data_IF_353271744116
#
_entry.id   IF_353271744116
#
_cell.length_a   1.000
_cell.length_b   1.000
_cell.length_c   1.000
_cell.angle_alpha   90.00
_cell.angle_beta   90.00
_cell.angle_gamma   90.00
#
_symmetry.space_group_name_H-M   'P 1'
#
loop_
_entity.id
_entity.type
_entity.pdbx_description
1 polymer ?
#
# COMPACT_ATOMS: atom_id res chain seq x y z
N UNK A 1 -9.70 4.57 12.07
CA UNK A 1 -8.81 5.50 12.05
C UNK A 1 -8.87 6.14 10.75
N UNK A 2 -8.62 7.83 10.76
CA UNK A 2 -8.59 8.95 9.79
C UNK A 2 -7.06 8.58 8.77
N UNK A 3 -7.23 8.50 7.80
CA UNK A 3 -5.81 8.02 6.98
C UNK A 3 -5.42 9.39 6.52
N UNK A 4 -6.32 9.48 5.14
CA UNK A 4 -6.27 10.32 3.91
C UNK A 4 -7.68 10.87 3.62
N UNK A 5 -7.27 11.79 2.89
CA UNK A 5 -8.46 12.94 2.04
C UNK A 5 -8.46 12.22 0.50
N UNK A 6 -9.68 12.06 -0.25
CA UNK A 6 -9.63 12.29 -1.86
C UNK A 6 -10.74 12.91 -2.17
N UNK A 7 -10.50 14.05 -3.43
CA UNK A 7 -11.54 14.75 -3.86
C UNK A 7 -12.66 15.16 -3.11
N UNK A 8 -12.35 15.55 -2.10
CA UNK A 8 -13.35 15.63 -0.68
C UNK A 8 -13.79 14.94 -0.02
N UNK A 9 -13.40 13.37 -0.08
CA UNK A 9 -14.22 12.19 0.86
C UNK A 9 -12.76 11.97 1.97
N UNK A 10 -13.35 11.99 3.33
CA UNK A 10 -12.27 10.91 4.24
C UNK A 10 -12.23 9.60 3.86
N UNK A 11 -11.39 9.11 4.15
CA UNK A 11 -10.84 7.96 4.00
C UNK A 11 -10.27 7.27 5.53
N UNK A 12 -10.84 6.33 5.94
CA UNK A 12 -10.96 5.77 6.97
C UNK A 12 -10.40 3.91 6.58
N UNK A 13 -9.44 3.75 7.65
CA UNK A 13 -9.23 2.61 8.04
C UNK A 13 -9.61 1.62 9.40
N UNK A 14 -9.23 0.43 9.71
CA UNK A 14 -9.88 -0.11 11.16
C UNK A 14 -8.46 0.61 11.92
N UNK A 15 -8.04 0.78 12.92
CA UNK A 15 -7.06 1.14 13.90
C UNK A 15 -5.89 0.03 14.05
N UNK A 16 -6.60 -1.35 13.66
CA UNK A 16 -4.79 -2.28 13.89
C UNK A 16 -4.49 -2.91 12.19
N UNK A 17 -5.70 -2.01 11.19
CA UNK A 17 -4.74 -2.25 10.24
C UNK A 17 -2.86 -1.70 9.52
N UNK A 18 -2.62 -2.24 8.79
CA UNK A 18 -1.36 -1.79 8.30
C UNK A 18 -1.43 -1.45 6.81
N UNK A 19 -1.18 -0.19 6.16
CA UNK A 19 -1.02 0.00 4.85
C UNK A 19 0.25 0.70 3.97
N UNK A 20 -0.02 0.66 2.86
CA UNK A 20 1.46 1.07 1.85
C UNK A 20 0.61 1.78 0.74
N UNK A 21 1.33 2.85 0.76
CA UNK A 21 1.01 3.26 -0.48
C UNK A 21 1.88 3.24 -1.93
N UNK A 22 3.31 3.05 -2.01
CA UNK A 22 4.09 2.53 -2.54
C UNK A 22 4.05 1.38 -2.87
N UNK A 23 4.13 0.29 -1.96
CA UNK A 23 4.16 -0.91 -2.27
C UNK A 23 3.13 -2.00 -3.09
N UNK A 24 3.37 -1.86 -4.14
CA UNK A 24 2.75 -2.42 -5.34
C UNK A 24 3.71 -2.37 -6.98
N UNK A 25 3.69 -2.99 -7.69
CA UNK A 25 3.79 -2.51 -8.94
C UNK A 25 2.77 -1.75 -9.53
N UNK A 26 1.26 -1.74 -9.50
CA UNK A 26 0.56 -1.02 -9.94
C UNK A 26 0.50 0.45 -10.11
N UNK A 27 0.42 0.89 -11.38
CA UNK A 27 0.41 2.52 -11.47
C UNK A 27 -0.28 3.52 -10.79
N UNK A 28 -1.37 3.49 -9.84
CA UNK A 28 -1.82 3.89 -9.36
C UNK A 28 -0.93 4.30 -7.74
N UNK A 29 0.05 3.12 -7.54
CA UNK A 29 0.83 3.33 -6.31
C UNK A 29 1.73 4.00 -6.62
N UNK A 30 2.16 4.07 -7.60
CA UNK A 30 3.20 5.56 -8.24
C UNK A 30 3.00 6.98 -7.92
N UNK A 31 1.90 6.99 -8.33
CA UNK A 31 0.98 8.21 -7.74
C UNK A 31 0.49 8.81 -6.89
N UNK A 32 0.39 8.00 -5.79
CA UNK A 32 -0.52 7.93 -4.61
C UNK A 32 -1.58 7.74 -4.71
N UNK A 33 -2.31 7.27 -5.32
CA UNK A 33 -3.95 7.00 -5.85
C UNK A 33 -4.39 5.75 -5.02
N UNK A 34 -3.39 4.89 -4.50
CA UNK A 34 -4.11 4.01 -4.29
C UNK A 34 -3.03 3.16 -2.80
N UNK A 35 -3.42 2.30 -2.10
CA UNK A 35 -3.37 1.82 -0.74
C UNK A 35 -3.14 0.62 -0.90
N UNK A 36 -2.20 -0.39 -0.43
CA UNK A 36 -2.72 -1.69 0.13
C UNK A 36 -2.47 -2.18 1.35
N UNK A 37 -3.89 -2.15 1.76
CA UNK A 37 -4.42 -2.64 3.13
C UNK A 37 -4.33 -3.55 3.96
N UNK A 38 -3.41 -3.93 4.96
CA UNK A 38 -3.15 -5.09 5.48
C UNK A 38 -4.63 -5.47 6.59
N UNK A 39 -4.91 -6.35 6.93
CA UNK A 39 -6.46 -6.92 7.68
C UNK A 39 -7.24 -8.24 7.06
N UNK A 40 -7.51 -8.73 8.25
CA UNK A 40 -8.07 -10.09 8.12
C UNK A 40 -9.37 -9.97 7.32
N UNK A 41 -9.94 -8.69 7.18
CA UNK A 41 -11.13 -8.06 6.63
C UNK A 41 -11.08 -6.77 5.18
N UNK A 42 -12.15 -6.85 4.70
CA UNK A 42 -12.56 -5.36 3.69
C UNK A 42 -12.95 -4.46 4.14
N UNK A 43 -12.91 -3.80 5.16
CA UNK A 43 -14.52 -2.84 5.50
C UNK A 43 -14.28 -1.88 4.35
N UNK A 44 -15.33 -1.46 4.25
CA UNK A 44 -15.74 0.34 3.22
C UNK A 44 -14.93 1.15 3.87
N UNK A 45 -13.91 2.22 3.06
CA UNK A 45 -13.56 2.81 3.75
C UNK A 45 -13.93 4.50 4.16
N UNK A 46 -15.31 4.45 3.56
CA UNK A 46 -15.62 5.93 2.74
C UNK A 46 -17.25 5.44 3.78
N UNK A 47 -18.10 7.16 4.03
CA UNK A 47 -19.62 7.15 4.20
C UNK A 47 -20.33 6.31 3.84
N UNK A 48 -20.61 6.20 2.54
CA UNK A 48 -21.63 5.33 2.15
C UNK A 48 -20.95 5.60 0.27
N UNK A 49 -21.57 3.98 -0.22
CA UNK A 49 -20.89 3.68 -1.66
C UNK A 49 -22.06 2.62 -2.26
N UNK A 50 -22.19 2.56 -3.49
CA UNK A 50 -23.08 1.65 -3.97
C UNK A 50 -22.18 0.90 -5.23
N UNK A 51 -22.25 -0.65 -4.70
CA UNK A 51 -21.29 -1.53 -5.54
C UNK A 51 -21.92 -1.24 -6.88
N UNK A 52 -20.89 -1.24 -8.09
CA UNK A 52 -21.39 -1.39 -9.03
C UNK A 52 -21.00 -2.90 -9.81
N UNK A 53 -19.58 -3.54 -9.47
CA UNK A 53 -19.22 -4.03 -10.11
C UNK A 53 -18.61 -5.55 -9.35
N UNK A 54 -19.28 -6.64 -9.49
CA UNK A 54 -18.21 -7.72 -8.85
C UNK A 54 -17.87 -8.37 -9.85
N UNK A 55 -16.44 -8.71 -10.04
CA UNK A 55 -16.11 -9.06 -11.57
C UNK A 55 -14.71 -10.47 -10.66
N UNK A 56 -15.33 -11.58 -10.83
CA UNK A 56 -14.48 -12.85 -11.04
C UNK A 56 -13.28 -12.75 -12.11
N UNK A 57 -12.07 -12.71 -12.02
CA UNK A 57 -10.66 -13.20 -13.07
C UNK A 57 -9.71 -14.09 -12.84
N UNK A 58 -9.09 -14.58 -13.74
CA UNK A 58 -8.02 -15.48 -13.58
C UNK A 58 -6.78 -14.24 -13.79
N UNK A 59 -5.82 -14.44 -12.37
CA UNK A 59 -4.28 -13.97 -12.56
C UNK A 59 -3.46 -14.54 -13.68
N UNK A 60 -2.50 -14.43 -14.06
CA UNK A 60 -1.41 -14.81 -14.52
C UNK A 60 -0.91 -15.98 -13.84
N UNK A 61 -0.35 -16.69 -14.09
CA UNK A 61 0.65 -18.04 -13.91
C UNK A 61 1.24 -17.47 -12.59
N UNK A 62 1.49 -18.78 -11.31
CA UNK A 62 2.01 -17.68 -10.29
C UNK A 62 2.31 -18.84 -9.21
N UNK A 63 2.25 -18.18 -7.68
CA UNK A 63 2.92 -19.23 -6.80
C UNK A 63 1.39 -19.53 -5.92
N UNK A 64 0.02 -18.79 -6.26
CA UNK A 64 -0.75 -18.84 -5.42
C UNK A 64 -2.29 -19.34 -5.92
N UNK A 65 -3.62 -19.18 -5.78
CA UNK A 65 -5.14 -19.07 -6.45
C UNK A 65 -4.65 -18.58 -7.58
N UNK A 66 -5.26 -19.19 -8.89
CA UNK A 66 -5.79 -18.61 -9.78
C UNK A 66 -6.61 -18.20 -10.21
N UNK A 67 -7.32 -17.37 -9.31
CA UNK A 67 -8.65 -16.82 -8.98
C UNK A 67 -8.31 -15.74 -8.63
N UNK A 68 -9.17 -14.41 -8.82
CA UNK A 68 -9.26 -13.43 -8.15
C UNK A 68 -10.33 -12.21 -8.36
N UNK A 69 -10.65 -11.67 -7.71
CA UNK A 69 -12.06 -10.39 -7.41
C UNK A 69 -11.37 -8.79 -7.86
N UNK A 70 -12.45 -8.05 -8.58
CA UNK A 70 -12.25 -6.89 -8.72
C UNK A 70 -13.89 -6.59 -7.88
N UNK A 71 -13.75 -5.28 -7.43
CA UNK A 71 -15.15 -4.85 -6.56
C UNK A 71 -14.99 -3.27 -6.93
N UNK A 72 -16.10 -2.55 -7.72
CA UNK A 72 -15.71 -1.43 -8.05
C UNK A 72 -17.47 -0.81 -7.24
N UNK A 73 -17.19 0.43 -6.93
CA UNK A 73 -17.96 1.11 -5.93
C UNK A 73 -18.06 2.38 -5.97
N UNK A 74 -19.67 2.98 -6.50
CA UNK A 74 -19.15 4.67 -7.02
C UNK A 74 -20.36 5.04 -5.45
N UNK A 75 -19.59 6.29 -4.96
CA UNK A 75 -19.38 6.77 -4.01
C UNK A 75 -19.34 8.47 -4.75
N UNK A 76 -20.93 8.63 -5.27
CA UNK A 76 -21.07 10.33 -6.08
C UNK A 76 -19.86 10.57 -6.96
N UNK A 77 -19.54 10.01 -8.40
CA UNK A 77 -18.84 10.21 -9.22
C UNK A 77 -17.47 9.72 -8.90
N UNK A 78 -16.84 9.88 -7.82
CA UNK A 78 -15.91 9.17 -7.84
C UNK A 78 -16.04 7.45 -7.77
N UNK A 79 -14.90 7.04 -7.72
CA UNK A 79 -15.10 5.28 -7.62
C UNK A 79 -13.86 4.88 -6.91
N UNK A 80 -14.02 3.83 -6.07
CA UNK A 80 -13.19 2.94 -5.26
C UNK A 80 -12.96 1.45 -6.03
N UNK A 81 -11.61 0.88 -6.05
CA UNK A 81 -11.58 -0.02 -6.97
C UNK A 81 -10.93 -1.40 -6.16
N UNK A 82 -11.61 -2.21 -5.06
CA UNK A 82 -10.94 -3.10 -4.45
C UNK A 82 -10.26 -3.87 -4.92
N UNK A 83 -9.22 -4.55 -5.06
CA UNK A 83 -8.68 -6.45 -5.58
C UNK A 83 -8.04 -7.26 -4.41
N UNK A 84 -8.20 -8.28 -4.62
CA UNK A 84 -7.13 -9.16 -4.00
C UNK A 84 -8.77 -9.64 -2.59
N UNK A 85 -9.62 -10.00 -2.60
CA UNK A 85 -11.00 -9.73 -2.35
C UNK A 85 -11.69 -11.33 -2.77
N UNK A 86 -11.64 -12.15 -1.97
CA UNK A 86 -13.15 -12.91 -1.76
C UNK A 86 -14.51 -12.24 -1.41
N UNK A 87 -15.26 -11.82 -2.47
CA UNK A 87 -16.60 -10.66 -2.42
C UNK A 87 -17.65 -11.06 -1.55
N UNK A 88 -18.38 -10.22 -0.52
CA UNK A 88 -19.53 -10.50 0.23
C UNK A 88 -20.48 -9.78 -0.52
N UNK A 89 -20.28 -8.75 -1.00
CA UNK A 89 -21.33 -7.82 -1.53
C UNK A 89 -21.78 -8.20 -3.03
N UNK A 90 -23.24 -7.68 -3.39
CA UNK A 90 -23.03 -7.65 -4.79
C UNK A 90 -23.23 -6.31 -5.23
N UNK A 91 -23.28 -6.36 -7.15
CA UNK A 91 -24.16 -5.02 -7.41
C UNK A 91 -24.85 -5.28 -6.92
N UNK A 92 -25.56 -3.47 -7.08
CA UNK A 92 -26.58 -2.85 -6.41
C UNK A 92 -26.00 -2.79 -5.08
N UNK A 93 -25.53 -3.17 -4.20
CA UNK A 93 -25.50 -3.66 -2.57
C UNK A 93 -25.69 -1.92 -2.25
N UNK A 94 -25.46 -1.23 -1.56
CA UNK A 94 -25.20 -0.03 -0.54
C UNK A 94 -24.21 -0.55 0.39
N UNK A 95 -23.17 -0.13 0.83
CA UNK A 95 -22.42 -0.02 1.43
C UNK A 95 -21.67 0.65 2.21
N UNK A 96 -21.99 0.95 4.06
CA UNK A 96 -21.61 2.08 5.13
C UNK A 96 -20.11 2.13 5.04
N UNK A 97 -19.35 2.95 5.79
CA UNK A 97 -18.53 3.11 6.50
C UNK A 97 -18.49 1.52 7.68
N UNK A 98 -17.31 0.96 7.41
CA UNK A 98 -16.88 0.11 8.10
C UNK A 98 -17.43 -1.62 7.97
N UNK A 99 -18.12 -1.40 7.05
CA UNK A 99 -19.12 -2.57 6.30
C UNK A 99 -18.17 -3.64 5.99
N UNK A 100 -18.30 -5.01 5.93
CA UNK A 100 -17.12 -5.76 5.04
C UNK A 100 -17.69 -6.16 3.55
N UNK A 101 -16.61 -5.43 2.92
CA UNK A 101 -16.72 -5.42 1.72
C UNK A 101 -16.17 -7.52 1.30
N UNK A 102 -15.61 -8.02 1.78
CA UNK A 102 -15.53 -9.24 1.55
C UNK A 102 -14.10 -9.26 2.44
N UNK A 103 -13.29 -10.66 2.22
CA UNK A 103 -11.94 -11.39 2.63
C UNK A 103 -10.48 -11.26 2.18
N UNK A 104 -9.66 -10.62 2.58
CA UNK A 104 -7.78 -10.90 1.43
C UNK A 104 -7.99 -12.44 1.27
N UNK A 105 -7.40 -12.49 -0.22
CA UNK A 105 -7.42 -13.70 -0.67
C UNK A 105 -5.74 -13.47 -1.59
N UNK A 106 -5.14 -15.04 -0.93
CA UNK A 106 -3.89 -14.86 -1.99
C UNK A 106 -4.32 -15.39 -3.18
N UNK A 107 -3.74 -14.63 -3.99
CA UNK A 107 -3.90 -14.58 -5.72
C UNK A 107 -2.62 -14.56 -6.36
N UNK A 108 -2.07 -15.07 -7.46
CA UNK A 108 -1.23 -15.25 -8.28
C UNK A 108 -0.55 -13.88 -8.25
N UNK A 109 -1.41 -12.86 -8.49
CA UNK A 109 -0.60 -11.57 -8.41
C UNK A 109 0.32 -10.82 -7.52
N UNK A 110 0.01 -11.52 -6.18
CA UNK A 110 1.08 -11.92 -4.85
C UNK A 110 2.40 -12.38 -4.83
N UNK A 111 3.29 -12.22 -4.53
CA UNK A 111 4.64 -12.61 -4.41
C UNK A 111 4.48 -13.96 -2.88
N UNK A 112 5.56 -14.86 -3.37
CA UNK A 112 5.45 -15.60 -1.93
C UNK A 112 5.91 -15.17 -0.58
N UNK A 113 6.63 -13.68 -0.98
CA UNK A 113 7.12 -12.78 0.41
C UNK A 113 5.94 -11.92 0.88
N UNK A 114 4.62 -12.05 0.00
CA UNK A 114 3.86 -10.64 0.52
C UNK A 114 2.60 -11.18 1.21
N UNK A 115 2.26 -10.24 2.45
CA UNK A 115 1.42 -10.94 3.62
C UNK A 115 0.44 -10.91 2.70
N UNK A 116 -1.16 -11.56 2.98
CA UNK A 116 -2.34 -11.08 2.71
C UNK A 116 -2.87 -9.47 3.13
N UNK A 117 -3.04 -8.76 2.06
CA UNK A 117 -3.31 -8.01 1.64
C UNK A 117 -4.93 -7.51 1.11
N UNK A 118 -5.50 -6.54 0.62
CA UNK A 118 -6.45 -5.96 -0.30
C UNK A 118 -5.76 -4.67 -0.56
N UNK A 119 -5.93 -4.27 -2.23
CA UNK A 119 -5.58 -3.27 -2.97
C UNK A 119 -6.71 -2.48 -3.02
N UNK A 120 -6.23 -1.30 -2.80
CA UNK A 120 -8.07 -0.10 -2.87
C UNK A 120 -7.11 1.15 -3.96
N UNK A 121 -7.88 1.13 -5.11
CA UNK A 121 -7.52 2.44 -5.86
C UNK A 121 -9.01 3.45 -6.17
N UNK A 122 -8.45 4.83 -6.22
CA UNK A 122 -9.24 5.71 -6.19
C UNK A 122 -9.30 6.23 -7.56
N UNK A 123 -10.85 6.63 -8.26
CA UNK A 123 -10.77 6.75 -9.76
C UNK A 123 -11.73 7.43 -10.11
N UNK A 124 -11.47 8.36 -10.58
CA UNK A 124 -12.26 9.67 -11.27
C UNK A 124 -12.94 9.09 -12.55
N UNK A 125 -13.28 8.39 -13.03
CA UNK A 125 -14.37 7.60 -13.51
C UNK A 125 -14.51 6.49 -13.87
N UNK A 126 -16.08 5.57 -13.85
CA UNK A 126 -15.81 4.05 -13.98
C UNK A 126 -15.50 3.83 -15.14
N UNK A 127 -15.16 4.29 -16.28
CA UNK A 127 -15.06 3.88 -17.52
C UNK A 127 -13.69 3.25 -17.54
N UNK A 128 -13.67 2.40 -17.97
CA UNK A 128 -12.26 1.42 -18.21
C UNK A 128 -11.48 2.60 -19.13
N UNK A 129 -11.36 2.97 -19.97
CA UNK A 129 -10.92 3.28 -21.54
C UNK A 129 -10.40 5.33 -20.67
N UNK A 130 -11.57 5.65 -19.73
CA UNK A 130 -11.16 7.05 -19.26
C UNK A 130 -11.13 7.16 -17.83
N UNK A 131 -10.26 5.95 -17.19
CA UNK A 131 -10.27 5.68 -15.78
C UNK A 131 -9.10 6.45 -15.63
N UNK A 132 -8.70 7.57 -14.71
CA UNK A 132 -7.52 8.05 -14.57
C UNK A 132 -7.59 7.63 -12.75
N UNK A 133 -6.50 7.92 -12.01
CA UNK A 133 -6.11 7.24 -10.52
C UNK A 133 -5.85 8.74 -9.91
N UNK A 134 -6.67 8.94 -8.66
CA UNK A 134 -7.38 10.38 -7.99
C UNK A 134 -6.13 10.20 -6.53
N UNK A 135 -5.00 10.90 -6.34
CA UNK A 135 -4.23 11.28 -5.54
C UNK A 135 -4.57 10.76 -4.36
N UNK A 136 -4.32 10.12 -3.38
CA UNK A 136 -4.81 10.46 -2.09
C UNK A 136 -3.81 11.56 -1.28
N UNK A 137 -4.21 12.43 -0.36
CA UNK A 137 -3.92 13.26 0.70
C UNK A 137 -3.33 12.37 1.80
N UNK A 138 -2.63 11.57 2.20
CA UNK A 138 -2.15 10.65 3.60
C UNK A 138 -2.41 12.04 4.46
N UNK A 139 -2.94 11.94 5.80
CA UNK A 139 -3.13 12.48 7.06
C UNK A 139 -2.37 12.14 7.72
N UNK A 140 -1.86 10.68 8.10
CA UNK A 140 -1.64 9.82 9.07
C UNK A 140 -0.13 10.50 9.25
N UNK A 141 -0.09 11.03 10.50
CA UNK A 141 1.17 11.17 10.95
C UNK A 141 1.83 9.81 11.74
N UNK A 142 2.25 9.45 10.45
CA UNK A 142 3.21 7.95 11.14
C UNK A 142 3.75 8.25 12.25
N UNK A 143 3.57 7.64 13.30
CA UNK A 143 3.67 7.80 14.84
C UNK A 143 5.21 8.14 15.06
N UNK A 144 5.96 9.08 15.61
CA UNK A 144 7.11 9.57 15.14
C UNK A 144 8.08 8.55 14.95
N UNK A 145 8.38 8.56 13.38
CA UNK A 145 9.35 7.18 12.73
C UNK A 145 10.65 7.13 14.00
N UNK A 146 11.11 5.94 14.50
CA UNK A 146 12.03 5.15 15.17
C UNK A 146 13.87 5.65 14.45
N UNK A 147 13.97 6.50 14.65
CA UNK A 147 15.36 6.95 14.38
C UNK A 147 16.41 6.04 14.13
N UNK A 148 16.35 4.83 15.34
CA UNK A 148 17.31 4.29 15.09
C UNK A 148 17.33 2.86 14.19
N UNK A 149 16.13 1.99 13.99
CA UNK A 149 16.08 1.20 12.91
C UNK A 149 16.14 -0.06 13.32
N UNK A 150 16.12 -0.47 14.72
CA UNK A 150 16.41 -1.53 15.27
C UNK A 150 15.56 -2.52 14.85
N UNK A 151 16.03 -3.70 13.91
CA UNK A 151 15.00 -4.62 13.39
C UNK A 151 15.23 -5.97 14.50
N UNK A 152 14.78 -6.85 15.02
CA UNK A 152 14.85 -7.68 15.48
C UNK A 152 13.82 -8.78 14.74
N UNK A 153 14.76 -9.98 14.18
CA UNK A 153 14.25 -11.25 13.42
C UNK A 153 12.97 -11.98 14.03
N UNK A 154 11.66 -12.15 13.55
CA UNK A 154 11.22 -12.96 14.10
C UNK A 154 11.01 -14.46 13.70
N UNK A 155 11.17 -14.19 12.96
CA UNK A 155 10.95 -15.46 11.65
C UNK A 155 12.19 -15.60 10.57
N UNK A 156 13.05 -16.80 10.27
CA UNK A 156 13.74 -16.70 9.28
C UNK A 156 12.87 -17.87 8.42
N UNK A 157 12.88 -17.67 7.24
CA UNK A 157 12.51 -18.56 6.34
C UNK A 157 13.87 -18.82 4.94
N UNK A 158 13.51 -19.70 3.93
CA UNK A 158 14.26 -20.02 3.03
C UNK A 158 14.72 -18.69 1.91
N UNK A 159 13.82 -17.98 2.14
CA UNK A 159 13.77 -16.50 1.05
C UNK A 159 13.76 -14.74 1.48
N UNK A 160 13.24 -15.15 2.83
CA UNK A 160 13.11 -13.78 3.41
C UNK A 160 12.91 -14.15 4.90
N UNK A 161 13.41 -12.82 5.76
CA UNK A 161 13.08 -13.10 7.00
C UNK A 161 11.32 -11.83 7.59
N UNK A 162 11.27 -11.95 8.62
CA UNK A 162 9.83 -11.32 8.98
C UNK A 162 11.26 -10.23 10.47
N UNK A 163 10.65 -9.70 10.61
CA UNK A 163 11.37 -8.81 11.32
C UNK A 163 10.01 -7.59 11.92
N UNK A 164 10.56 -7.49 13.33
CA UNK A 164 9.86 -6.04 14.21
C UNK A 164 10.57 -5.41 14.24
N UNK A 165 10.37 -3.80 14.92
CA UNK A 165 11.09 -3.14 14.82
C UNK A 165 11.31 -3.33 16.60
N UNK A 166 12.26 -3.04 17.11
CA UNK A 166 13.02 -3.40 18.43
C UNK A 166 11.92 -2.31 19.32
N UNK A 167 11.48 -1.04 19.42
CA UNK A 167 11.19 -0.34 20.28
C UNK A 167 9.95 0.65 19.64
N UNK A 168 8.98 -1.02 18.59
CA UNK A 168 7.87 -0.15 17.77
C UNK A 168 8.08 0.90 16.78
N UNK A 169 7.08 1.09 16.18
CA UNK A 169 6.04 2.26 15.51
C UNK A 169 6.92 1.92 14.24
N UNK A 170 6.99 2.57 13.11
CA UNK A 170 7.25 2.97 11.89
C UNK A 170 8.73 2.42 11.82
N UNK A 171 9.14 2.01 10.48
CA UNK A 171 10.92 2.49 10.13
C UNK A 171 10.82 3.55 8.98
N UNK A 172 12.16 4.24 9.97
CA UNK A 172 12.29 5.85 9.29
C UNK A 172 13.48 5.86 8.41
N UNK A 173 12.60 6.46 7.23
CA UNK A 173 14.11 7.31 6.03
C UNK A 173 14.66 8.48 6.48
N UNK A 174 15.58 8.50 6.37
CA UNK A 174 15.96 10.29 6.27
C UNK A 174 16.16 10.75 4.86
N UNK A 175 15.36 11.68 4.64
CA UNK A 175 15.49 12.98 3.58
C UNK A 175 15.68 13.96 3.28
N UNK A 176 16.86 14.52 2.78
CA UNK A 176 17.55 16.34 3.39
C UNK A 176 17.67 16.14 4.91
N UNK A 177 18.26 15.56 5.74
CA UNK A 177 17.52 15.96 7.09
C UNK A 177 16.12 15.65 7.89
N UNK A 178 15.44 15.50 6.73
CA UNK A 178 13.90 14.80 7.63
C UNK A 178 13.64 13.40 7.64
N UNK A 179 13.18 13.24 9.20
CA UNK A 179 12.69 11.47 9.03
C UNK A 179 11.34 11.92 8.56
N UNK A 180 11.01 10.52 7.80
CA UNK A 180 10.04 10.00 7.76
C UNK A 180 9.83 8.61 7.61
N UNK A 181 8.52 7.98 7.48
CA UNK A 181 8.20 6.48 7.82
C UNK A 181 8.46 5.98 6.41
N UNK A 182 8.85 4.73 6.30
CA UNK A 182 9.58 4.07 5.34
C UNK A 182 7.80 3.58 4.84
N UNK A 183 7.89 3.59 3.34
CA UNK A 183 6.83 2.93 2.62
C UNK A 183 7.41 2.38 1.39
N UNK A 184 6.57 1.31 1.23
CA UNK A 184 7.43 -0.06 0.24
C UNK A 184 8.88 -0.33 0.60
N UNK A 185 8.96 -1.45 -0.10
CA UNK A 185 10.75 -2.00 0.36
C UNK A 185 11.74 -1.66 -0.87
N UNK A 186 12.60 -1.72 -0.33
CA UNK A 186 14.01 -1.37 -0.98
C UNK A 186 15.34 -2.36 -1.76
N UNK A 187 14.88 -2.80 -2.93
CA UNK A 187 14.13 -2.32 -4.10
C UNK A 187 13.08 -3.50 -3.79
N UNK A 188 11.69 -3.12 -3.51
CA UNK A 188 10.60 -3.73 -3.98
C UNK A 188 10.04 -3.31 -5.19
N UNK A 189 10.01 -3.80 -6.15
CA UNK A 189 9.01 -3.55 -7.23
C UNK A 189 10.25 -2.50 -7.85
N UNK A 190 11.25 -2.68 -7.74
CA UNK A 190 12.36 -1.51 -8.09
C UNK A 190 11.95 -0.06 -8.15
N UNK A 191 11.28 0.03 -6.73
CA UNK A 191 11.35 1.50 -6.30
C UNK A 191 11.63 1.75 -4.73
N UNK A 192 11.27 2.73 -4.29
CA UNK A 192 11.12 2.87 -2.84
C UNK A 192 10.24 3.87 -2.11
N UNK A 193 9.47 4.03 -1.47
CA UNK A 193 8.85 5.20 -1.03
C UNK A 193 8.92 5.81 0.38
N UNK A 194 8.65 7.19 0.49
CA UNK A 194 8.62 7.41 1.84
C UNK A 194 6.97 8.29 1.83
N UNK A 195 6.60 8.13 3.42
CA UNK A 195 5.13 9.07 3.80
C UNK A 195 5.92 10.68 4.22
N UNK A 196 5.58 11.74 3.55
CA UNK A 196 5.52 13.04 3.49
C UNK A 196 6.55 13.34 2.40
N UNK A 197 6.52 14.38 1.67
CA UNK A 197 6.91 15.63 0.78
C UNK A 197 8.37 15.44 1.30
N UNK A 198 9.61 14.86 0.48
CA UNK A 198 11.16 14.63 0.92
C UNK A 198 11.60 15.02 -0.76
N UNK A 199 13.11 15.19 -0.85
CA UNK A 199 13.60 15.47 -1.51
C UNK A 199 15.30 15.05 -1.39
N UNK A 200 16.15 14.64 -2.47
CA UNK A 200 17.06 14.43 -2.53
C UNK A 200 17.54 12.89 -1.87
N UNK A 201 18.81 12.89 -1.58
CA UNK A 201 19.19 11.45 -0.87
C UNK A 201 18.31 10.80 0.24
N UNK A 202 17.99 9.39 0.23
CA UNK A 202 17.43 8.72 1.05
C UNK A 202 18.53 7.73 1.95
N UNK A 203 17.89 7.97 3.24
CA UNK A 203 19.13 7.69 3.99
C UNK A 203 18.33 6.10 5.10
N UNK A 204 18.55 4.87 5.29
CA UNK A 204 18.52 4.33 6.45
C UNK A 204 19.56 3.65 7.36
N UNK A 205 19.72 4.85 8.59
CA UNK A 205 20.58 4.95 9.42
C UNK A 205 21.23 5.88 8.99
N UNK A 206 22.74 5.59 8.79
CA UNK A 206 23.60 5.65 8.00
C UNK A 206 24.10 5.82 6.58
N UNK A 207 23.33 5.13 6.16
CA UNK A 207 23.29 3.90 4.74
C UNK A 207 22.58 4.98 3.62
N UNK A 208 23.15 5.35 2.60
CA UNK A 208 22.25 6.03 1.88
C UNK A 208 21.26 4.21 1.29
N UNK A 209 20.45 4.59 0.72
CA UNK A 209 19.48 3.64 0.33
C UNK A 209 18.98 4.24 -1.35
N UNK A 210 18.90 5.54 -1.38
CA UNK A 210 18.62 5.96 -2.97
C UNK A 210 18.40 7.54 -2.99
N UNK A 211 17.85 7.57 -4.35
CA UNK A 211 17.48 9.41 -4.73
C UNK A 211 16.21 9.51 -4.83
N UNK A 212 15.07 10.55 -4.28
CA UNK A 212 14.05 11.08 -4.56
C UNK A 212 13.90 11.37 -5.94
N UNK A 213 12.62 10.56 -7.04
CA UNK A 213 12.79 11.28 -7.98
C UNK A 213 11.18 11.38 -8.53
N UNK A 214 10.20 11.54 -7.49
CA UNK A 214 9.27 11.80 -7.37
C UNK A 214 8.46 12.47 -5.85
N UNK A 215 7.90 13.70 -6.05
CA UNK A 215 7.58 14.00 -4.52
C UNK A 215 6.15 14.56 -4.97
N UNK A 216 5.28 13.66 -4.18
CA UNK A 216 3.77 13.82 -4.65
C UNK A 216 3.60 14.85 -3.08
N UNK A 217 2.04 14.95 -3.29
CA UNK A 217 1.85 15.84 -2.08
C UNK A 217 2.22 15.81 -0.93
N UNK A 218 1.83 14.02 -0.30
CA UNK A 218 2.06 13.68 0.64
C UNK A 218 2.84 12.21 0.90
N UNK A 219 3.56 12.14 -0.28
CA UNK A 219 4.37 11.11 0.02
C UNK A 219 5.78 11.35 -1.40
N UNK A 220 6.49 10.60 -1.08
CA UNK A 220 7.29 10.61 -2.14
C UNK A 220 8.18 9.07 -2.57
N UNK A 221 8.30 8.96 -3.90
CA UNK A 221 8.87 8.18 -4.23
C UNK A 221 10.59 8.19 -4.64
N UNK A 222 11.35 7.44 -4.15
CA UNK A 222 12.96 7.09 -4.75
C UNK A 222 13.26 5.75 -5.57
N UNK A 223 13.89 6.19 -6.47
CA UNK A 223 15.00 4.89 -6.90
C UNK A 223 15.69 4.39 -6.17
N UNK A 224 15.96 3.11 -5.47
CA UNK A 224 17.08 3.07 -4.70
C UNK A 224 17.93 2.49 -5.63
N UNK A 225 19.19 2.55 -4.81
CA UNK A 225 20.41 2.11 -5.00
C UNK A 225 21.06 0.52 -4.99
N UNK A 226 21.50 -0.02 -5.37
CA UNK A 226 21.73 -1.56 -5.35
C UNK A 226 22.66 -1.87 -3.71
N UNK A 227 21.08 -2.45 -3.25
CA UNK A 227 21.13 -2.66 -2.02
C UNK A 227 21.57 -4.08 -1.80
N UNK A 228 22.40 -4.53 -1.02
CA UNK A 228 23.31 -5.46 -0.61
C UNK A 228 23.71 -5.92 0.49
N UNK A 229 23.38 -7.11 1.16
CA UNK A 229 23.30 -7.85 2.44
C UNK A 229 24.51 -8.74 2.02
N UNK A 230 25.26 -8.61 2.68
CA UNK A 230 26.58 -9.65 2.99
C UNK A 230 27.29 -9.63 0.86
N UNK A 231 27.07 -8.89 0.71
CA UNK A 231 28.06 -8.46 -1.04
C UNK A 231 26.54 -9.32 -1.92
N UNK A 232 25.75 -9.73 -1.25
CA UNK A 232 24.62 -10.54 -2.32
C UNK A 232 23.75 -9.16 -2.44
N UNK A 233 23.22 -9.15 -3.88
CA UNK A 233 21.87 -8.36 -3.92
C UNK A 233 20.63 -8.68 -3.37
N UNK A 234 20.18 -7.97 -2.23
CA UNK A 234 18.43 -8.29 -1.57
C UNK A 234 17.65 -7.32 -1.59
N UNK A 235 16.30 -6.86 -1.11
CA UNK A 235 15.71 -6.33 -0.85
C UNK A 235 15.22 -6.37 1.13
N UNK A 236 14.82 -5.01 1.40
CA UNK A 236 13.94 -5.22 2.70
C UNK A 236 12.51 -4.75 1.90
N UNK A 237 11.63 -5.36 2.65
CA UNK A 237 9.86 -5.18 2.24
C UNK A 237 9.44 -4.07 3.60
N UNK A 238 8.78 -3.64 3.61
CA UNK A 238 8.09 -3.04 4.91
C UNK A 238 6.46 -2.69 4.39
N UNK A 239 6.09 -3.23 4.99
CA UNK A 239 4.30 -2.52 5.06
C UNK A 239 3.81 -2.17 6.72
#
# INVERSE_FOLDING_TARGET
>A
MLVGLVAGLELSLPEDAYFSVHNSPYPAHRRGAALDVYHDDAPFPFEEGRVLEVRRFTPPPGCWRREDHAILVDMGGVYAKFLHLRPRVRPGDVVEESESLGRPIMSSYLRPWSDPHYHLEILGSRVPSQRFALPIHILYDVGRPNSENVLIVEEAGERYALCRLEHGGNPAFVANGLLSAADAGIPHYQLGGTLGRRHGTVYLGNTAIGEVVLTLESSSVFRPLDFRLNGKRGGLGFY
#
